data_IF_581459407942
#
_entry.id   IF_581459407942
#
_cell.length_a   1.000
_cell.length_b   1.000
_cell.length_c   1.000
_cell.angle_alpha   90.00
_cell.angle_beta   90.00
_cell.angle_gamma   90.00
#
_symmetry.space_group_name_H-M   'P 1'
#
loop_
_entity.id
_entity.type
_entity.pdbx_description
1 polymer ?
#
# COMPACT_ATOMS: atom_id res chain seq x y z
N UNK A 1 -17.37 -14.63 -24.82
CA UNK A 1 -17.52 -13.86 -24.41
C UNK A 1 -17.46 -13.55 -22.82
N UNK A 2 -18.46 -14.54 -22.56
CA UNK A 2 -18.53 -14.77 -21.20
C UNK A 2 -17.43 -14.56 -20.37
N UNK A 3 -16.58 -15.45 -20.87
CA UNK A 3 -14.92 -15.57 -19.80
C UNK A 3 -14.74 -13.93 -19.87
N UNK A 4 -14.37 -13.02 -20.66
CA UNK A 4 -13.70 -11.93 -20.29
C UNK A 4 -14.28 -11.23 -19.23
N UNK A 5 -16.01 -11.50 -19.11
CA UNK A 5 -16.99 -10.42 -18.04
C UNK A 5 -16.54 -10.92 -16.71
N UNK A 6 -16.06 -12.48 -16.56
CA UNK A 6 -15.89 -13.29 -15.57
C UNK A 6 -14.60 -12.82 -15.15
N UNK A 7 -13.65 -12.56 -15.90
CA UNK A 7 -12.60 -12.18 -15.79
C UNK A 7 -12.02 -10.67 -14.69
N UNK A 8 -13.04 -9.95 -15.55
CA UNK A 8 -13.15 -8.47 -15.47
C UNK A 8 -13.54 -8.53 -14.17
N UNK A 9 -14.51 -9.24 -14.01
CA UNK A 9 -15.46 -9.15 -12.32
C UNK A 9 -14.32 -9.87 -11.31
N UNK A 10 -13.53 -10.85 -11.70
CA UNK A 10 -12.80 -11.30 -10.72
C UNK A 10 -11.17 -10.63 -10.15
N UNK A 11 -11.18 -10.22 -11.49
CA UNK A 11 -9.95 -8.97 -10.90
C UNK A 11 -10.35 -7.45 -10.54
N UNK A 12 -11.38 -7.29 -10.74
CA UNK A 12 -12.32 -6.27 -10.09
C UNK A 12 -11.86 -6.50 -8.40
N UNK A 13 -12.99 -7.16 -8.24
CA UNK A 13 -13.22 -7.69 -6.97
C UNK A 13 -11.86 -8.27 -6.02
N UNK A 14 -10.70 -8.75 -6.94
CA UNK A 14 -9.50 -8.87 -5.90
C UNK A 14 -8.66 -7.15 -5.51
N UNK A 15 -8.83 -6.65 -6.75
CA UNK A 15 -8.26 -4.88 -6.06
C UNK A 15 -9.46 -4.25 -5.11
N UNK A 16 -10.43 -4.40 -5.36
CA UNK A 16 -11.75 -3.98 -4.44
C UNK A 16 -11.39 -4.37 -2.68
N UNK A 17 -11.11 -6.10 -3.38
CA UNK A 17 -10.66 -6.48 -1.82
C UNK A 17 -9.43 -6.21 -1.04
N UNK A 18 -8.41 -6.01 -1.67
CA UNK A 18 -7.10 -4.99 -1.16
C UNK A 18 -7.31 -3.85 -0.84
N UNK A 19 -7.90 -3.03 -1.48
CA UNK A 19 -8.46 -1.78 -1.16
C UNK A 19 -9.47 -1.57 0.12
N UNK A 20 -10.31 -2.06 -0.16
CA UNK A 20 -10.63 -2.63 1.45
C UNK A 20 -10.28 -2.89 2.88
N UNK A 21 -9.25 -3.79 2.65
CA UNK A 21 -8.05 -4.32 3.29
C UNK A 21 -7.30 -3.22 4.14
N UNK A 22 -7.03 -2.58 3.05
CA UNK A 22 -6.47 -1.38 3.61
C UNK A 22 -6.92 -0.57 3.90
N UNK A 23 -7.72 -0.27 3.80
CA UNK A 23 -9.00 1.18 4.23
C UNK A 23 -9.54 0.94 5.61
N UNK A 24 -9.57 -0.90 5.67
CA UNK A 24 -9.46 -1.16 7.08
C UNK A 24 -8.85 -1.19 8.04
N UNK A 25 -7.34 -1.47 8.01
CA UNK A 25 -6.17 -1.53 8.98
C UNK A 25 -5.38 -0.31 8.71
N UNK A 26 -5.99 0.44 8.03
CA UNK A 26 -5.74 2.19 8.16
C UNK A 26 -3.87 2.14 8.55
N UNK A 27 -3.44 0.66 7.81
CA UNK A 27 -1.66 0.89 8.02
C UNK A 27 -1.47 1.19 6.59
N UNK A 28 -0.52 1.61 6.70
CA UNK A 28 0.26 1.58 4.86
C UNK A 28 0.77 0.44 4.25
N UNK A 29 0.46 0.32 3.18
CA UNK A 29 1.56 -1.30 2.40
C UNK A 29 2.99 -1.85 2.88
N UNK A 30 2.90 -2.89 3.81
CA UNK A 30 4.05 -3.34 4.29
C UNK A 30 5.65 -3.29 3.57
N UNK A 31 5.19 -3.04 2.26
CA UNK A 31 6.12 -2.67 1.21
C UNK A 31 6.78 -1.41 0.97
N UNK A 32 5.74 -0.51 1.35
CA UNK A 32 6.02 0.96 1.01
C UNK A 32 6.93 1.23 1.85
N UNK A 33 6.92 1.44 3.33
CA UNK A 33 7.86 1.33 4.48
C UNK A 33 9.23 0.80 4.63
N UNK A 34 9.20 -0.11 3.80
CA UNK A 34 10.68 -0.84 4.08
C UNK A 34 11.84 -0.25 3.47
N UNK A 35 12.30 0.58 2.35
CA UNK A 35 12.71 1.14 2.23
C UNK A 35 12.96 2.28 3.29
N UNK A 36 12.46 2.88 3.73
CA UNK A 36 12.40 3.84 4.60
C UNK A 36 13.58 3.42 5.78
N UNK A 37 13.96 1.72 6.26
CA UNK A 37 14.87 1.43 7.23
C UNK A 37 16.10 1.48 6.44
N UNK A 38 16.13 1.86 5.32
CA UNK A 38 17.80 2.36 4.72
C UNK A 38 18.10 3.70 4.63
N UNK A 39 17.24 4.66 4.88
CA UNK A 39 17.40 6.23 5.13
C UNK A 39 18.24 6.28 6.24
N UNK A 40 19.39 7.14 6.23
CA UNK A 40 19.68 7.88 7.46
C UNK A 40 18.64 8.43 8.33
N UNK A 41 18.54 8.15 10.05
CA UNK A 41 17.80 8.36 10.54
C UNK A 41 17.33 10.26 10.51
N UNK A 42 16.08 10.21 10.09
CA UNK A 42 15.88 11.64 10.08
C UNK A 42 16.23 12.27 8.51
N UNK A 43 16.28 11.10 7.35
CA UNK A 43 16.16 12.00 6.44
C UNK A 43 14.92 11.53 5.67
N UNK A 44 14.54 12.63 4.63
CA UNK A 44 12.79 12.89 4.29
C UNK A 44 13.10 11.86 3.03
N UNK A 45 11.59 11.27 3.35
CA UNK A 45 11.59 9.97 2.07
C UNK A 45 11.79 11.18 1.06
N UNK A 46 12.13 11.01 -0.43
CA UNK A 46 12.30 11.50 -1.62
C UNK A 46 11.10 11.88 -2.42
N UNK A 47 10.28 10.39 -1.97
CA UNK A 47 8.72 10.86 -2.82
C UNK A 47 7.92 11.81 -2.06
N UNK A 48 7.56 11.63 -1.30
CA UNK A 48 6.66 12.01 -0.03
C UNK A 48 7.22 12.99 1.36
N UNK A 49 8.60 13.51 1.75
CA UNK A 49 9.03 14.24 2.46
C UNK A 49 8.75 14.09 3.88
N UNK A 50 8.37 13.17 4.17
CA UNK A 50 7.35 12.40 5.40
C UNK A 50 9.38 11.86 5.52
N UNK A 51 9.27 11.91 7.14
CA UNK A 51 10.62 11.77 7.73
C UNK A 51 10.84 10.61 8.99
N UNK A 52 9.37 10.63 9.48
CA UNK A 52 8.86 9.81 10.70
C UNK A 52 8.80 8.23 10.08
N UNK A 53 9.47 7.07 10.50
CA UNK A 53 9.17 6.08 10.13
C UNK A 53 7.96 5.49 11.10
N UNK A 54 7.52 6.03 12.43
CA UNK A 54 6.80 5.84 13.12
C UNK A 54 5.24 5.95 12.75
N UNK A 55 4.87 6.73 11.59
CA UNK A 55 4.10 6.85 11.23
C UNK A 55 3.15 5.08 10.42
N UNK A 56 4.63 4.59 9.97
CA UNK A 56 4.45 3.48 9.05
C UNK A 56 3.94 2.17 9.90
N UNK A 57 4.35 2.01 11.03
CA UNK A 57 4.31 0.92 12.13
C UNK A 57 2.34 0.72 12.96
N UNK A 58 2.11 2.30 12.45
CA UNK A 58 0.75 2.14 13.19
C UNK A 58 -0.29 2.49 11.80
#
# INVERSE_FOLDING_TARGET
MNTLFVTFLIMGLSFAGLALGLILRNQPIKGSCGGMANLEEGSPCQICGRTDPSNCDK
#
